data_IF_772465830413
#
_entry.id   IF_772465830413
#
_cell.length_a   1.000
_cell.length_b   1.000
_cell.length_c   1.000
_cell.angle_alpha   90.00
_cell.angle_beta   90.00
_cell.angle_gamma   90.00
#
_symmetry.space_group_name_H-M   'P 1'
#
loop_
_entity.id
_entity.type
_entity.pdbx_description
1 polymer ?
#
# COMPACT_ATOMS: atom_id res chain seq x y z
N UNK A 1 -8.90 0.36 22.90
CA UNK A 1 -8.15 -0.53 22.75
C UNK A 1 -7.17 -1.02 21.34
N UNK A 2 -5.84 -0.91 20.94
CA UNK A 2 -5.75 -1.05 19.90
C UNK A 2 -5.32 -2.69 19.68
N UNK A 3 -5.66 -3.06 18.43
CA UNK A 3 -5.74 -4.08 17.96
C UNK A 3 -4.86 -4.33 16.52
N UNK A 4 -3.88 -4.68 16.68
CA UNK A 4 -2.58 -4.54 15.13
C UNK A 4 -2.87 -6.22 14.71
N UNK A 5 -3.86 -6.09 13.32
CA UNK A 5 -3.73 -7.36 12.03
C UNK A 5 -2.85 -7.91 11.19
N UNK A 6 -2.19 -8.38 11.29
CA UNK A 6 -1.44 -9.11 10.54
C UNK A 6 -1.99 -10.33 9.33
N UNK A 7 -1.88 -10.61 8.12
CA UNK A 7 -1.99 -12.03 7.58
C UNK A 7 -1.67 -12.20 6.86
N UNK A 8 -0.83 -13.86 6.73
CA UNK A 8 -0.18 -14.59 6.15
C UNK A 8 0.45 -15.56 6.13
N UNK A 9 0.34 -16.45 5.21
CA UNK A 9 0.70 -18.09 4.19
C UNK A 9 2.00 -18.01 4.62
N UNK A 10 2.33 -19.56 5.02
CA UNK A 10 3.65 -20.31 4.77
C UNK A 10 4.77 -19.65 4.30
N UNK A 11 4.41 -18.73 2.92
CA UNK A 11 5.14 -18.35 1.81
C UNK A 11 5.97 -17.03 2.48
N UNK A 12 4.66 -16.38 3.44
CA UNK A 12 5.42 -15.02 3.95
C UNK A 12 5.86 -14.41 4.87
N UNK A 13 6.54 -15.99 5.81
CA UNK A 13 6.92 -15.25 7.36
C UNK A 13 8.77 -15.75 7.31
N UNK A 14 9.07 -15.14 5.76
CA UNK A 14 10.09 -15.08 5.08
C UNK A 14 11.41 -14.03 5.61
N UNK A 15 10.33 -13.18 6.12
CA UNK A 15 11.18 -11.79 7.58
C UNK A 15 10.31 -11.77 8.44
N UNK A 16 9.56 -12.87 9.35
CA UNK A 16 8.75 -12.72 10.45
C UNK A 16 9.75 -12.20 11.39
N UNK A 17 10.56 -12.45 11.77
CA UNK A 17 11.61 -12.17 12.88
C UNK A 17 11.49 -10.48 12.98
N UNK A 18 12.08 -10.15 11.81
CA UNK A 18 12.34 -8.42 11.41
C UNK A 18 11.22 -7.50 11.41
N UNK A 19 9.98 -8.47 10.69
CA UNK A 19 8.62 -7.86 10.71
C UNK A 19 8.04 -7.57 11.93
N UNK A 20 8.25 -8.65 13.39
CA UNK A 20 7.63 -8.53 14.35
C UNK A 20 8.24 -7.52 15.25
N UNK A 21 9.61 -7.34 15.19
CA UNK A 21 10.69 -6.29 15.90
C UNK A 21 10.57 -4.82 15.72
N UNK A 22 10.09 -4.56 13.97
CA UNK A 22 9.44 -3.57 13.70
C UNK A 22 8.26 -3.04 14.09
N UNK A 23 7.34 -4.31 14.55
CA UNK A 23 6.26 -3.70 14.82
C UNK A 23 6.03 -3.29 16.25
N UNK A 24 6.96 -4.38 17.04
CA UNK A 24 6.91 -3.70 18.89
C UNK A 24 7.79 -2.67 18.84
N UNK A 25 8.60 -2.38 17.73
CA UNK A 25 9.25 -0.69 18.12
C UNK A 25 8.39 0.33 17.40
N UNK A 26 7.29 0.10 16.10
CA UNK A 26 6.51 1.09 16.16
C UNK A 26 5.17 1.61 16.94
N UNK A 27 5.24 0.03 17.67
CA UNK A 27 3.57 0.08 18.66
C UNK A 27 4.36 0.22 19.94
N UNK A 28 5.23 0.18 20.02
CA UNK A 28 6.14 0.25 21.68
C UNK A 28 5.49 1.12 22.17
N UNK A 29 4.92 2.39 22.10
CA UNK A 29 3.85 3.35 23.22
C UNK A 29 3.06 2.63 23.46
N UNK A 30 2.15 1.56 23.14
CA UNK A 30 1.25 1.32 23.86
C UNK A 30 1.28 0.23 24.69
N UNK A 31 1.31 0.33 26.16
CA UNK A 31 1.74 -0.88 26.84
C UNK A 31 0.50 -2.09 26.82
N UNK A 32 -0.31 -2.06 26.25
CA UNK A 32 -1.07 -3.66 25.88
C UNK A 32 -1.76 -3.06 24.32
N UNK A 33 -1.58 -4.05 23.92
CA UNK A 33 -2.21 -3.94 22.38
C UNK A 33 -2.85 -5.58 21.95
N UNK A 34 -3.51 -5.81 21.01
CA UNK A 34 -4.27 -6.91 20.88
C UNK A 34 -3.40 -7.49 19.09
N UNK A 35 -2.55 -8.68 19.45
CA UNK A 35 -2.23 -8.84 17.87
C UNK A 35 -2.74 -10.15 17.74
N UNK A 36 -3.35 -10.08 15.98
CA UNK A 36 -3.73 -11.03 15.66
C UNK A 36 -3.00 -11.36 14.57
N UNK A 37 -3.12 -12.35 14.28
CA UNK A 37 -2.63 -13.84 13.17
C UNK A 37 -3.64 -14.10 12.03
N UNK A 38 -4.02 -13.33 11.49
CA UNK A 38 -4.62 -14.50 10.34
C UNK A 38 -3.92 -15.16 9.48
N UNK A 39 -3.93 -16.65 9.78
CA UNK A 39 -3.05 -17.15 8.70
C UNK A 39 -3.47 -18.92 8.62
N UNK A 40 -2.77 -19.71 7.29
CA UNK A 40 -3.04 -20.88 7.23
C UNK A 40 -2.85 -21.92 8.45
N UNK A 41 -3.29 -23.25 8.46
CA UNK A 41 -2.97 -24.54 9.11
C UNK A 41 -1.24 -24.96 8.89
N UNK A 42 -0.56 -24.40 8.29
CA UNK A 42 0.88 -25.39 8.44
C UNK A 42 1.84 -25.04 9.26
N UNK A 43 2.94 -25.87 9.59
CA UNK A 43 3.90 -25.76 10.56
C UNK A 43 4.57 -24.52 10.70
N UNK A 44 4.54 -23.66 9.21
CA UNK A 44 5.20 -22.37 9.36
C UNK A 44 4.43 -21.59 10.02
N UNK A 45 3.31 -21.45 10.03
CA UNK A 45 2.29 -20.80 10.83
C UNK A 45 2.12 -21.04 12.39
N UNK A 46 2.32 -22.41 12.67
CA UNK A 46 2.50 -22.74 14.06
C UNK A 46 3.94 -22.00 14.52
N UNK A 47 5.20 -22.11 13.64
CA UNK A 47 5.99 -21.72 14.41
C UNK A 47 6.09 -19.99 14.15
N UNK A 48 5.46 -19.10 13.41
CA UNK A 48 5.53 -18.14 13.16
C UNK A 48 4.02 -17.49 15.03
N UNK A 49 3.01 -18.52 14.55
CA UNK A 49 2.88 -17.88 16.40
C UNK A 49 3.26 -17.74 17.64
N UNK A 50 4.01 -18.80 17.82
CA UNK A 50 5.07 -18.99 18.86
C UNK A 50 6.38 -18.02 19.04
N UNK A 51 6.69 -17.53 17.75
CA UNK A 51 7.92 -16.77 17.54
C UNK A 51 6.86 -15.13 18.34
N UNK A 52 5.69 -15.12 17.42
CA UNK A 52 4.95 -13.87 18.04
C UNK A 52 5.01 -13.62 19.45
N UNK A 53 4.35 -14.62 20.24
CA UNK A 53 4.67 -14.94 21.62
C UNK A 53 6.17 -14.18 22.52
N UNK A 54 7.22 -14.67 21.66
CA UNK A 54 8.78 -14.60 22.22
C UNK A 54 8.81 -12.96 22.35
N UNK A 55 8.59 -12.49 20.49
CA UNK A 55 9.00 -10.91 20.21
C UNK A 55 8.16 -9.52 20.34
N UNK A 56 7.31 -10.13 20.54
CA UNK A 56 6.03 -9.13 21.10
C UNK A 56 6.01 -8.67 23.01
N UNK A 57 5.63 -7.36 22.77
CA UNK A 57 5.81 -7.66 24.26
C UNK A 57 5.15 -7.88 25.06
N UNK A 58 5.41 -8.55 26.66
CA UNK A 58 4.89 -9.46 27.39
C UNK A 58 2.96 -8.73 27.38
N UNK A 59 3.23 -7.86 27.54
CA UNK A 59 1.64 -6.75 28.28
C UNK A 59 0.25 -7.07 26.76
N UNK A 60 0.63 -7.90 25.50
CA UNK A 60 0.29 -7.77 24.62
C UNK A 60 -0.21 -9.17 24.41
N UNK A 61 -1.61 -9.15 23.90
CA UNK A 61 -1.84 -10.30 23.99
C UNK A 61 -2.58 -10.85 22.38
N UNK A 62 -2.09 -12.05 22.24
CA UNK A 62 -1.87 -12.81 20.73
C UNK A 62 -2.52 -13.68 20.39
N UNK A 63 -3.43 -13.53 19.95
CA UNK A 63 -4.48 -14.26 19.26
C UNK A 63 -4.25 -14.62 17.76
N UNK A 64 -4.25 -16.34 17.49
CA UNK A 64 -3.98 -16.65 16.04
C UNK A 64 -5.55 -16.94 15.35
N UNK A 65 -5.58 -16.52 14.13
CA UNK A 65 -7.20 -17.21 13.30
C UNK A 65 -6.70 -18.11 12.23
N UNK A 66 -6.59 -19.06 12.42
CA UNK A 66 -6.06 -20.38 11.35
C UNK A 66 -7.17 -20.45 10.31
N UNK A 67 -7.05 -20.62 9.37
CA UNK A 67 -8.37 -20.56 8.14
C UNK A 67 -7.91 -22.22 7.43
N UNK A 68 -8.36 -22.92 6.98
CA UNK A 68 -8.46 -23.96 6.15
C UNK A 68 -7.97 -23.99 4.44
N UNK A 69 -6.65 -23.02 4.71
CA UNK A 69 -6.62 -22.13 3.45
C UNK A 69 -5.64 -23.20 2.37
N UNK A 70 -5.31 -23.80 1.34
CA UNK A 70 -4.61 -24.41 0.64
C UNK A 70 -4.02 -23.62 -0.40
N UNK A 71 -2.32 -23.34 0.15
CA UNK A 71 -1.57 -22.81 -0.94
C UNK A 71 -1.46 -23.42 -2.10
N UNK A 72 -2.53 -24.49 -2.81
CA UNK A 72 -2.74 -25.00 -4.00
C UNK A 72 -1.68 -24.01 -5.06
N UNK A 73 -0.98 -24.73 -5.62
CA UNK A 73 0.10 -24.56 -6.48
C UNK A 73 -0.70 -24.02 -7.69
N UNK A 74 -1.41 -23.01 -8.08
CA UNK A 74 -2.04 -22.46 -8.98
C UNK A 74 -1.67 -21.74 -9.75
N UNK A 75 -0.24 -22.16 -11.00
CA UNK A 75 0.59 -21.65 -11.20
C UNK A 75 -0.55 -20.85 -12.90
N UNK A 76 0.43 -19.56 -13.28
CA UNK A 76 -0.36 -19.08 -14.49
C UNK A 76 -1.30 -17.49 -14.59
N UNK A 77 -2.21 -17.78 -15.72
CA UNK A 77 -3.13 -16.51 -15.68
C UNK A 77 -3.94 -16.54 -14.39
N UNK A 78 -4.44 -17.40 -14.41
CA UNK A 78 -5.45 -17.41 -13.16
C UNK A 78 -5.41 -17.65 -11.93
N UNK A 79 -3.76 -17.32 -11.69
CA UNK A 79 -3.39 -17.15 -10.42
C UNK A 79 -3.73 -15.78 -9.59
N UNK A 80 -4.10 -14.93 -10.06
CA UNK A 80 -4.73 -13.54 -9.85
C UNK A 80 -6.05 -13.58 -8.66
N UNK A 81 -7.53 -14.03 -9.42
CA UNK A 81 -8.18 -14.61 -8.58
C UNK A 81 -8.51 -14.71 -7.11
N UNK A 82 -7.90 -16.44 -7.42
CA UNK A 82 -7.58 -17.07 -6.15
C UNK A 82 -7.05 -16.33 -4.81
N UNK A 83 -5.72 -16.13 -5.42
CA UNK A 83 -4.95 -15.21 -4.02
C UNK A 83 -5.42 -14.21 -3.73
N UNK A 84 -6.38 -13.24 -4.44
CA UNK A 84 -7.00 -12.05 -3.88
C UNK A 84 -8.13 -12.23 -2.96
N UNK A 85 -8.60 -14.10 -3.32
CA UNK A 85 -9.68 -14.05 -2.17
C UNK A 85 -9.24 -15.18 -1.30
N UNK A 86 -7.85 -15.48 -1.23
CA UNK A 86 -7.26 -16.26 0.15
C UNK A 86 -6.77 -14.81 1.38
N UNK A 87 -6.11 -13.78 0.27
CA UNK A 87 -6.05 -12.46 1.37
C UNK A 87 -7.37 -11.93 1.79
N UNK A 88 -8.16 -11.84 0.96
CA UNK A 88 -9.78 -10.97 1.44
C UNK A 88 -10.26 -11.89 2.67
N UNK A 89 -9.80 -13.24 2.31
CA UNK A 89 -10.58 -14.14 3.80
C UNK A 89 -9.98 -13.85 4.84
N UNK A 90 -8.18 -13.81 4.68
CA UNK A 90 -7.71 -13.51 6.05
C UNK A 90 -7.71 -12.24 6.45
N UNK A 91 -7.80 -11.27 5.62
CA UNK A 91 -8.32 -9.86 6.48
C UNK A 91 -9.42 -10.02 6.77
N UNK A 92 -10.52 -10.24 6.48
CA UNK A 92 -11.91 -10.73 6.76
C UNK A 92 -11.97 -11.39 8.07
N UNK A 93 -10.90 -12.56 8.44
CA UNK A 93 -10.98 -13.07 10.03
C UNK A 93 -10.46 -11.81 10.89
N UNK A 94 -9.40 -11.59 10.28
CA UNK A 94 -8.47 -11.10 11.42
C UNK A 94 -8.97 -9.80 11.47
N UNK A 95 -10.27 -9.13 10.64
CA UNK A 95 -10.93 -7.87 11.03
C UNK A 95 -11.93 -8.13 11.70
N UNK A 96 -12.81 -9.59 11.70
CA UNK A 96 -13.53 -9.86 12.37
C UNK A 96 -13.24 -10.05 13.70
N UNK A 97 -12.16 -10.75 14.29
CA UNK A 97 -11.18 -10.87 15.48
C UNK A 97 -11.21 -9.58 16.42
N UNK A 98 -10.45 -8.68 15.46
CA UNK A 98 -10.71 -7.07 15.91
C UNK A 98 -11.99 -6.44 16.22
N UNK A 99 -13.10 -6.81 15.41
CA UNK A 99 -14.53 -6.15 16.30
C UNK A 99 -14.94 -7.18 17.44
N UNK A 100 -14.69 -8.75 17.13
CA UNK A 100 -14.92 -9.05 18.64
C UNK A 100 -14.86 -8.95 19.59
N UNK A 101 -13.44 -8.42 19.81
CA UNK A 101 -12.53 -7.55 20.63
C UNK A 101 -12.88 -6.16 21.04
N UNK A 102 -13.90 -5.86 20.47
CA UNK A 102 -14.33 -4.37 19.96
C UNK A 102 -12.99 -3.24 20.42
N UNK A 103 -12.20 -3.57 19.45
CA UNK A 103 -11.24 -2.82 19.06
C UNK A 103 -11.74 -1.07 18.69
N UNK A 104 -10.92 -0.57 19.42
CA UNK A 104 -11.29 1.35 19.22
C UNK A 104 -10.29 1.70 17.72
N UNK A 105 -9.27 1.31 17.65
CA UNK A 105 -8.40 0.82 16.26
C UNK A 105 -8.30 -0.15 15.86
N UNK A 106 -7.64 -0.20 14.09
CA UNK A 106 -6.89 -1.40 13.82
C UNK A 106 -6.26 -0.88 13.10
N UNK A 107 -4.79 -1.67 13.29
CA UNK A 107 -3.72 -1.36 13.05
C UNK A 107 -3.48 -2.74 11.55
N UNK A 108 -3.40 -2.64 10.74
CA UNK A 108 -3.42 -3.59 9.63
C UNK A 108 -1.90 -3.79 8.84
N UNK A 109 -1.39 -4.49 9.22
CA UNK A 109 0.31 -4.62 8.42
C UNK A 109 0.46 -5.78 7.62
N UNK A 110 0.69 -5.86 6.50
CA UNK A 110 1.34 -7.20 5.42
C UNK A 110 2.15 -7.51 6.06
N UNK A 111 3.02 -8.99 6.30
CA UNK A 111 4.05 -9.54 7.21
C UNK A 111 5.29 -9.04 6.75
N UNK A 112 5.11 -9.06 4.94
CA UNK A 112 5.94 -8.49 4.18
C UNK A 112 6.24 -6.93 4.04
N UNK A 113 5.78 -6.02 4.52
CA UNK A 113 6.00 -4.83 5.35
C UNK A 113 6.67 -4.54 6.36
N UNK A 114 7.54 -3.90 6.12
CA UNK A 114 8.54 -3.95 7.37
C UNK A 114 8.35 -2.01 7.88
N UNK A 115 7.51 -1.73 8.47
CA UNK A 115 7.51 -0.49 8.95
C UNK A 115 8.30 0.32 9.81
N UNK A 116 8.32 1.75 9.57
CA UNK A 116 9.27 2.06 10.31
C UNK A 116 9.32 2.97 11.75
N UNK A 117 9.86 3.13 12.72
CA UNK A 117 9.09 2.92 13.95
C UNK A 117 8.05 4.01 14.35
N UNK A 118 8.06 4.84 13.42
CA UNK A 118 7.10 6.38 13.57
C UNK A 118 6.02 5.80 12.98
N UNK A 119 5.70 4.89 12.27
CA UNK A 119 4.55 4.45 11.29
C UNK A 119 3.08 4.85 11.95
N UNK A 120 3.20 3.70 13.11
CA UNK A 120 1.58 3.65 14.11
C UNK A 120 1.73 5.17 14.80
N UNK A 121 2.49 6.11 15.22
CA UNK A 121 2.47 7.24 15.57
C UNK A 121 1.68 8.36 14.99
N UNK A 122 2.28 8.38 13.65
CA UNK A 122 2.40 9.58 12.68
C UNK A 122 0.22 8.93 12.14
N UNK A 123 0.14 7.44 11.84
CA UNK A 123 -0.79 7.03 11.39
C UNK A 123 -2.03 7.54 12.59
N UNK A 124 -1.97 7.27 13.79
CA UNK A 124 -3.22 7.82 14.89
C UNK A 124 -2.84 9.31 15.30
N UNK A 125 -1.99 10.23 14.70
CA UNK A 125 -2.19 11.38 14.17
C UNK A 125 -2.99 11.73 13.21
N UNK A 126 -2.75 11.27 12.88
CA UNK A 126 -3.45 11.62 11.35
C UNK A 126 -5.38 11.50 11.50
N UNK A 127 -5.70 10.74 12.16
CA UNK A 127 -6.60 10.27 12.76
C UNK A 127 -7.54 10.75 13.53
N UNK A 128 -6.14 11.72 14.43
CA UNK A 128 -6.76 12.80 15.55
C UNK A 128 -6.78 13.94 15.20
N UNK A 129 -6.57 14.15 13.64
CA UNK A 129 -6.76 15.23 13.46
C UNK A 129 -8.39 15.60 13.10
N UNK A 130 -9.17 16.97 14.05
CA UNK A 130 -10.64 17.54 14.17
C UNK A 130 -10.89 17.98 12.37
N UNK A 131 -12.11 17.73 12.58
CA UNK A 131 -12.78 18.83 11.98
C UNK A 131 -13.34 20.27 12.52
N UNK A 132 -13.88 20.97 11.89
CA UNK A 132 -14.26 22.30 12.88
C UNK A 132 -15.11 21.86 13.83
N UNK A 133 -16.39 21.26 13.59
CA UNK A 133 -16.76 20.27 14.60
C UNK A 133 -16.47 19.53 15.66
N UNK A 134 -15.09 19.30 15.80
CA UNK A 134 -14.67 18.77 16.77
C UNK A 134 -14.26 16.99 16.07
N UNK A 135 -15.03 16.78 15.06
CA UNK A 135 -15.02 15.45 14.64
C UNK A 135 -13.83 14.31 14.08
N UNK A 136 -13.47 13.60 14.08
CA UNK A 136 -12.64 12.94 13.35
C UNK A 136 -12.32 13.33 11.63
N UNK A 137 -11.37 13.72 11.06
CA UNK A 137 -11.67 14.35 9.91
C UNK A 137 -10.80 13.19 8.96
N UNK A 138 -10.20 12.19 9.21
CA UNK A 138 -9.77 11.15 8.75
C UNK A 138 -10.27 9.53 9.47
N UNK A 139 -10.50 8.63 8.80
CA UNK A 139 -10.95 7.30 9.11
C UNK A 139 -10.46 6.44 9.65
N UNK A 140 -9.56 6.57 8.33
CA UNK A 140 -8.45 5.19 8.13
C UNK A 140 -7.14 6.40 7.47
N UNK A 141 -5.95 5.58 8.05
CA UNK A 141 -4.76 6.32 7.95
C UNK A 141 -3.43 5.27 7.01
N UNK A 142 -3.21 5.61 5.90
CA UNK A 142 -1.98 4.50 5.01
C UNK A 142 -0.68 5.25 4.65
N UNK A 143 -0.12 4.39 5.50
CA UNK A 143 1.66 4.47 5.22
C UNK A 143 1.65 4.12 4.01
N UNK A 144 2.04 4.53 3.33
CA UNK A 144 2.91 4.08 1.90
C UNK A 144 3.90 3.08 1.63
N UNK A 145 3.83 2.34 1.23
CA UNK A 145 4.64 1.54 0.99
C UNK A 145 4.83 0.79 -0.60
N UNK A 146 6.34 0.45 -1.02
CA UNK A 146 6.43 0.28 -2.47
C UNK A 146 5.75 -1.46 -3.38
N UNK A 147 4.92 -1.05 -3.97
CA UNK A 147 4.37 -2.12 -4.24
C UNK A 147 5.77 -2.96 -5.60
N UNK A 148 6.53 -3.03 -5.42
CA UNK A 148 7.23 -4.19 -5.81
C UNK A 148 7.87 -3.53 -7.37
N UNK A 149 7.79 -2.73 -7.69
CA UNK A 149 8.47 -1.72 -9.22
C UNK A 149 8.99 -1.01 -8.76
N UNK A 150 10.40 -1.94 -8.42
CA UNK A 150 11.34 -0.52 -8.03
C UNK A 150 12.43 -0.75 -8.91
N UNK A 151 12.87 0.19 -9.33
CA UNK A 151 14.58 0.52 -10.21
C UNK A 151 14.18 -0.20 -11.41
N UNK A 152 14.48 1.38 -12.23
CA UNK A 152 15.03 1.51 -13.28
C UNK A 152 16.36 0.64 -13.42
N UNK A 153 16.81 0.87 -14.29
CA UNK A 153 18.44 -0.45 -14.49
C UNK A 153 19.38 0.62 -13.96
N UNK A 154 19.19 1.85 -13.56
CA UNK A 154 20.41 3.01 -12.54
C UNK A 154 19.85 2.87 -11.14
N UNK A 155 18.78 2.06 -10.56
CA UNK A 155 18.83 2.32 -8.58
C UNK A 155 18.14 3.24 -8.48
N UNK A 156 17.47 3.89 -9.55
CA UNK A 156 16.45 5.15 -9.67
C UNK A 156 14.82 4.85 -9.12
N UNK A 157 14.35 4.43 -7.56
CA UNK A 157 12.97 4.33 -7.33
C UNK A 157 12.24 4.55 -8.39
N UNK A 158 11.47 3.43 -9.02
CA UNK A 158 10.60 3.93 -10.35
C UNK A 158 9.10 4.27 -9.32
N UNK A 159 8.11 4.61 -9.87
CA UNK A 159 7.06 4.88 -9.57
C UNK A 159 5.90 3.61 -9.09
N UNK A 160 6.05 2.78 -7.98
CA UNK A 160 5.26 1.17 -7.91
C UNK A 160 3.94 1.16 -8.68
N UNK A 161 3.85 2.44 -8.87
CA UNK A 161 1.71 2.12 -9.40
C UNK A 161 1.62 2.78 -10.70
N UNK A 162 2.71 4.04 -11.66
CA UNK A 162 2.18 3.45 -13.04
C UNK A 162 3.49 4.04 -13.61
N UNK A 163 4.23 2.98 -14.09
CA UNK A 163 4.82 3.43 -15.43
C UNK A 163 4.47 3.18 -16.53
N UNK A 164 3.26 2.27 -16.72
CA UNK A 164 1.96 2.95 -17.08
C UNK A 164 1.86 4.33 -17.27
N UNK A 165 2.37 5.03 -18.05
CA UNK A 165 1.84 6.19 -18.98
C UNK A 165 0.76 6.15 -19.79
N UNK A 166 -0.21 6.90 -18.40
CA UNK A 166 -1.83 6.59 -19.18
C UNK A 166 -1.77 8.10 -19.53
N UNK A 167 -1.96 8.36 -20.93
CA UNK A 167 -2.00 9.42 -21.37
C UNK A 167 -3.38 10.29 -20.83
N UNK A 168 -4.23 9.27 -20.45
CA UNK A 168 -5.43 9.73 -20.22
C UNK A 168 -5.71 10.39 -19.10
N UNK A 169 -4.58 10.16 -17.99
CA UNK A 169 -4.55 10.78 -16.66
C UNK A 169 -3.39 11.92 -16.38
N UNK A 170 -3.35 12.36 -17.57
CA UNK A 170 -2.30 13.64 -17.86
C UNK A 170 -3.17 14.98 -18.56
N UNK A 171 -2.80 16.05 -17.87
CA UNK A 171 -3.69 16.94 -18.48
C UNK A 171 -2.62 17.77 -19.71
N UNK A 172 -3.32 16.89 -21.11
CA UNK A 172 -2.69 17.05 -21.91
C UNK A 172 -3.55 18.18 -22.81
N UNK A 173 -2.50 18.89 -23.69
CA UNK A 173 -3.17 19.81 -24.88
C UNK A 173 -3.85 19.32 -25.36
N UNK A 174 -5.08 19.63 -26.66
CA UNK A 174 -5.81 19.24 -27.29
C UNK A 174 -4.76 18.49 -29.04
N UNK A 175 -4.05 19.67 -28.93
CA UNK A 175 -2.27 19.55 -30.27
C UNK A 175 -1.51 18.35 -29.96
N UNK A 176 -1.35 18.08 -28.77
CA UNK A 176 -0.25 17.09 -27.74
C UNK A 176 -1.16 15.46 -28.12
N UNK A 177 -2.27 15.57 -27.56
CA UNK A 177 -3.34 14.27 -28.21
C UNK A 177 -3.57 14.09 -29.48
N UNK A 178 -3.52 15.20 -30.69
CA UNK A 178 -3.87 15.31 -31.73
C UNK A 178 -2.26 14.33 -32.84
N UNK A 179 -1.19 15.07 -32.13
CA UNK A 179 0.19 14.40 -32.20
C UNK A 179 0.38 13.20 -32.09
N UNK A 180 -0.02 12.69 -30.61
CA UNK A 180 0.01 10.99 -30.52
C UNK A 180 -0.87 10.30 -31.08
N UNK A 181 -1.65 10.72 -31.58
CA UNK A 181 -2.88 9.87 -32.28
C UNK A 181 -2.40 9.73 -33.79
N UNK A 182 -1.96 11.13 -34.45
CA UNK A 182 -1.28 10.93 -35.87
C UNK A 182 -0.29 9.89 -35.63
N UNK A 183 0.53 9.99 -34.80
CA UNK A 183 1.72 9.16 -35.03
C UNK A 183 1.77 7.74 -34.61
N UNK A 184 0.67 7.11 -34.05
CA UNK A 184 0.05 6.06 -33.85
C UNK A 184 -0.47 6.04 -34.91
N UNK A 185 -1.55 5.92 -35.57
CA UNK A 185 -2.07 5.30 -36.31
C UNK A 185 -1.65 5.43 -38.03
N UNK A 186 -0.14 6.38 -38.21
CA UNK A 186 1.40 5.77 -38.53
C UNK A 186 1.55 4.67 -38.55
N UNK A 187 2.28 4.39 -36.99
CA UNK A 187 2.67 2.99 -36.97
C UNK A 187 1.98 2.09 -37.26
N UNK A 188 0.89 2.03 -36.94
CA UNK A 188 -0.04 0.65 -37.02
C UNK A 188 0.13 0.38 -38.07
N UNK A 189 -0.25 1.01 -39.45
CA UNK A 189 0.18 0.27 -40.85
C UNK A 189 1.19 0.96 -41.47
N UNK A 190 2.30 0.66 -40.71
CA UNK A 190 3.19 1.38 -41.51
C UNK A 190 4.36 0.05 -41.63
N UNK A 191 4.51 -0.50 -42.97
CA UNK A 191 5.33 -1.36 -43.32
C UNK A 191 7.00 -1.30 -43.70
N UNK A 192 6.96 0.38 -43.95
CA UNK A 192 8.40 0.77 -44.44
C UNK A 192 9.31 0.92 -43.19
N UNK A 193 9.88 0.40 -43.33
CA UNK A 193 11.41 0.03 -41.82
C UNK A 193 11.63 1.27 -41.61
N UNK A 194 11.96 2.10 -42.38
CA UNK A 194 12.44 3.27 -42.46
C UNK A 194 11.48 4.92 -41.90
N UNK A 195 10.39 4.64 -42.31
CA UNK A 195 9.47 5.22 -41.92
C UNK A 195 8.80 4.98 -40.27
N UNK A 196 9.01 3.69 -40.33
CA UNK A 196 8.53 3.06 -39.01
C UNK A 196 9.69 3.45 -37.93
N UNK A 197 11.18 2.95 -38.04
CA UNK A 197 11.81 4.07 -37.07
C UNK A 197 11.52 5.38 -36.67
N UNK A 198 11.55 6.28 -37.55
CA UNK A 198 11.06 7.93 -37.84
C UNK A 198 10.00 8.14 -37.04
N UNK A 199 9.12 7.73 -37.37
CA UNK A 199 8.02 7.62 -36.59
C UNK A 199 8.06 6.87 -34.74
N UNK A 200 8.83 6.01 -34.80
CA UNK A 200 8.97 5.38 -33.17
C UNK A 200 9.85 6.71 -33.18
N UNK A 201 10.79 7.16 -33.21
CA UNK A 201 11.58 8.16 -32.27
C UNK A 201 10.41 9.38 -32.26
N UNK A 202 9.70 9.43 -33.36
CA UNK A 202 9.04 10.75 -32.96
C UNK A 202 7.78 10.56 -31.64
N UNK A 203 7.34 9.37 -31.83
CA UNK A 203 6.37 8.96 -30.48
C UNK A 203 7.21 8.81 -28.93
N UNK A 204 8.29 8.40 -29.38
CA UNK A 204 9.39 8.56 -27.63
C UNK A 204 9.43 10.15 -27.62
N UNK A 205 9.53 11.37 -28.49
CA UNK A 205 9.86 12.08 -28.22
C UNK A 205 8.35 12.69 -27.57
N UNK A 206 7.27 12.20 -27.89
CA UNK A 206 5.63 12.90 -27.76
C UNK A 206 5.32 12.54 -26.41
N UNK A 207 6.24 10.80 -26.48
CA UNK A 207 5.67 10.30 -24.89
C UNK A 207 6.70 11.24 -23.99
N UNK A 208 7.90 11.67 -24.12
CA UNK A 208 8.53 12.41 -22.87
C UNK A 208 7.96 13.46 -22.74
N UNK A 209 7.62 14.19 -23.78
CA UNK A 209 6.74 15.61 -23.31
C UNK A 209 5.54 15.25 -22.87
N UNK A 210 4.03 14.26 -22.54
CA UNK A 210 3.63 14.12 -22.10
C UNK A 210 3.87 13.53 -20.74
N UNK A 211 5.40 12.83 -20.60
CA UNK A 211 5.59 12.99 -19.05
C UNK A 211 5.40 13.86 -18.48
N UNK A 212 6.21 14.91 -18.95
CA UNK A 212 6.19 16.29 -18.20
C UNK A 212 5.19 17.34 -18.26
N UNK A 213 3.71 16.23 -18.57
CA UNK A 213 2.32 17.27 -18.44
C UNK A 213 2.06 16.98 -17.08
N UNK A 214 1.32 17.92 -16.53
CA UNK A 214 1.31 17.91 -15.03
C UNK A 214 -0.38 16.36 -15.12
N UNK A 215 -0.53 15.76 -13.31
CA UNK A 215 -1.08 15.11 -13.74
C UNK A 215 -3.04 15.66 -13.73
N UNK A 216 -3.58 14.99 -13.94
CA UNK A 216 -5.01 15.74 -14.60
C UNK A 216 -5.67 15.22 -13.11
N UNK A 217 -6.43 16.32 -12.09
CA UNK A 217 -7.22 15.61 -11.13
C UNK A 217 -5.93 15.25 -10.27
N UNK A 218 -6.58 14.70 -9.05
CA UNK A 218 -5.91 14.31 -7.43
C UNK A 218 -5.75 12.88 -7.50
N UNK A 219 -4.77 12.60 -6.61
CA UNK A 219 -4.59 11.12 -6.74
C UNK A 219 -5.61 10.21 -6.32
N UNK A 220 -5.93 9.10 -6.76
CA UNK A 220 -6.47 7.80 -6.79
C UNK A 220 -8.22 8.58 -6.82
N UNK A 221 -8.45 9.29 -7.44
CA UNK A 221 -9.63 10.14 -7.58
C UNK A 221 -10.32 8.77 -8.83
N UNK A 222 -11.60 8.88 -8.47
CA UNK A 222 -12.51 8.44 -9.56
C UNK A 222 -12.50 8.84 -10.72
N UNK A 223 -12.67 9.08 -11.74
CA UNK A 223 -12.68 9.73 -12.83
C UNK A 223 -13.78 9.53 -12.87
N UNK A 224 -14.95 9.72 -13.05
CA UNK A 224 -16.15 8.90 -13.69
C UNK A 224 -16.32 8.28 -15.05
N UNK A 225 -15.90 8.94 -16.02
CA UNK A 225 -15.97 8.30 -16.71
C UNK A 225 -14.59 7.15 -17.69
N UNK A 226 -13.17 6.87 -16.97
CA UNK A 226 -12.48 6.68 -16.63
C UNK A 226 -12.28 5.11 -15.68
N UNK A 227 -12.66 5.39 -14.70
CA UNK A 227 -12.45 4.72 -13.66
C UNK A 227 -11.59 5.54 -12.35
N UNK A 228 -10.73 3.99 -11.77
CA UNK A 228 -9.91 5.23 -10.71
C UNK A 228 -8.66 5.30 -11.36
N UNK A 229 -8.04 6.85 -11.06
CA UNK A 229 -6.62 7.06 -11.11
C UNK A 229 -5.82 6.93 -9.99
N UNK A 230 -4.53 6.37 -10.34
CA UNK A 230 -3.59 6.61 -9.52
C UNK A 230 -2.47 7.28 -10.06
N UNK A 231 -2.52 7.84 -8.60
CA UNK A 231 -0.92 8.81 -8.33
C UNK A 231 0.64 7.85 -8.53
N UNK A 232 1.48 8.53 -9.40
CA UNK A 232 2.38 8.00 -9.11
C UNK A 232 3.21 8.38 -7.48
N UNK A 233 4.27 7.50 -7.25
CA UNK A 233 4.87 7.68 -5.98
C UNK A 233 5.37 9.49 -6.22
N UNK A 234 5.97 9.24 -6.89
CA UNK A 234 6.56 11.19 -7.02
C UNK A 234 4.94 11.94 -7.12
N UNK A 235 4.23 12.13 -7.31
CA UNK A 235 2.88 12.87 -7.18
C UNK A 235 2.71 12.48 -5.64
N UNK A 236 3.12 11.86 -4.95
CA UNK A 236 2.81 11.63 -3.40
C UNK A 236 4.14 11.77 -2.51
N UNK A 237 5.47 11.41 -2.70
CA UNK A 237 6.70 11.74 -2.03
C UNK A 237 7.50 13.56 -2.41
N UNK A 238 7.58 13.99 -3.36
CA UNK A 238 7.88 15.12 -3.55
C UNK A 238 6.98 16.10 -2.82
N UNK A 239 5.57 16.75 -2.83
CA UNK A 239 5.32 17.63 -2.08
C UNK A 239 5.10 17.48 -0.53
N UNK A 240 5.12 15.60 -0.04
CA UNK A 240 4.85 15.22 1.20
C UNK A 240 6.17 15.02 1.89
N UNK A 241 7.60 14.92 1.33
CA UNK A 241 8.65 14.74 2.05
C UNK A 241 9.25 15.80 2.87
N UNK A 242 8.94 16.81 2.33
CA UNK A 242 9.83 18.02 3.58
C UNK A 242 9.03 18.61 4.12
N UNK A 243 7.31 18.17 4.01
CA UNK A 243 6.72 18.91 4.77
C UNK A 243 5.93 18.41 5.63
N UNK A 244 5.71 16.80 6.11
CA UNK A 244 4.75 16.24 6.72
C UNK A 244 3.30 16.41 6.33
N UNK A 245 3.19 16.34 5.19
CA UNK A 245 1.81 16.48 4.54
C UNK A 245 0.83 15.16 4.48
N UNK A 246 -0.04 15.32 4.93
CA UNK A 246 -1.23 14.02 4.98
C UNK A 246 -2.09 14.47 3.84
N UNK A 247 -2.06 13.41 2.53
CA UNK A 247 -2.76 13.83 1.46
C UNK A 247 -3.91 13.14 1.21
N UNK A 248 -5.37 13.75 1.06
CA UNK A 248 -6.68 13.27 0.92
C UNK A 248 -6.22 12.23 -0.08
N UNK A 249 -6.98 10.63 0.08
CA UNK A 249 -7.06 9.56 -1.01
C UNK A 249 -8.39 8.70 -0.79
N UNK A 250 -9.13 8.98 -2.19
CA UNK A 250 -10.26 7.57 -2.11
C UNK A 250 -10.06 6.01 -2.09
N UNK A 251 -8.42 6.00 -1.99
CA UNK A 251 -8.29 4.28 -2.29
C UNK A 251 -6.90 4.75 -1.23
N UNK A 252 -6.56 3.06 -0.78
CA UNK A 252 -5.40 2.93 0.17
C UNK A 252 -5.35 1.43 -0.31
N UNK A 253 -4.08 0.67 -0.37
CA UNK A 253 -3.73 -0.80 0.16
C UNK A 253 -3.93 -0.85 1.80
N UNK A 254 -4.02 -1.99 1.76
CA UNK A 254 -4.68 -2.61 3.16
C UNK A 254 -2.93 -3.31 4.46
N UNK A 255 -2.01 -3.01 3.24
CA UNK A 255 -0.62 -3.54 3.77
C UNK A 255 0.02 -2.59 5.35
N UNK A 256 -0.44 -1.51 4.88
CA UNK A 256 -0.02 -0.87 6.27
C UNK A 256 -1.37 -0.10 6.89
N UNK A 257 -2.35 -0.44 7.39
CA UNK A 257 -3.18 1.18 7.52
C UNK A 257 -3.88 1.19 8.24
N UNK A 258 -4.13 2.36 9.20
CA UNK A 258 -4.75 2.25 10.66
C UNK A 258 -6.15 2.72 10.51
N UNK A 259 -6.88 1.79 10.77
CA UNK A 259 -8.71 2.00 10.55
C UNK A 259 -9.02 2.59 12.27
N UNK A 260 -10.17 3.63 12.28
CA UNK A 260 -10.50 3.84 13.11
C UNK A 260 -11.60 2.76 13.35
N UNK A 261 -12.55 2.63 14.86
CA UNK A 261 -13.49 1.92 14.94
C UNK A 261 -14.85 1.72 13.98
N UNK A 262 -14.88 3.11 13.63
CA UNK A 262 -15.86 3.41 12.60
C UNK A 262 -15.78 3.11 11.12
N UNK A 263 -13.98 2.71 10.82
CA UNK A 263 -13.80 2.14 9.40
C UNK A 263 -14.04 0.46 9.32
N UNK A 264 -13.53 0.43 10.83
CA UNK A 264 -13.21 -1.40 11.13
C UNK A 264 -15.09 -1.95 10.96
N UNK A 265 -15.67 -1.19 12.03
CA UNK A 265 -17.18 -1.76 11.88
C UNK A 265 -17.75 -2.17 10.17
N UNK A 266 -17.01 -1.01 8.91
CA UNK A 266 -17.71 -1.54 7.78
C UNK A 266 -16.32 -2.10 7.30
N UNK A 267 -15.51 -3.05 7.58
CA UNK A 267 -14.27 -3.47 7.06
C UNK A 267 -14.47 -4.96 6.88
N UNK A 268 -15.64 -5.09 5.80
CA UNK A 268 -15.80 -6.31 5.35
C UNK A 268 -15.95 -6.91 3.86
N UNK A 269 -15.42 -7.95 3.44
CA UNK A 269 -15.31 -8.43 1.96
C UNK A 269 -16.41 -9.10 1.51
N UNK A 270 -18.08 -9.57 2.17
CA UNK A 270 -18.68 -9.77 1.67
C UNK A 270 -19.69 -9.51 0.70
N UNK A 271 -19.73 -10.30 -0.27
CA UNK A 271 -19.82 -9.71 -2.06
C UNK A 271 -18.93 -9.61 -2.46
N UNK A 272 -17.65 -9.43 -2.16
CA UNK A 272 -16.29 -9.96 -2.95
C UNK A 272 -16.39 -10.53 -3.65
N UNK A 273 -16.02 -10.93 -5.06
CA UNK A 273 -16.27 -11.88 -5.66
C UNK A 273 -14.36 -11.76 -6.59
N UNK A 274 -13.30 -11.29 -5.89
CA UNK A 274 -12.14 -11.85 -6.48
C UNK A 274 -11.68 -10.60 -7.63
N UNK A 275 -13.00 -9.94 -8.34
CA UNK A 275 -12.37 -8.97 -9.30
C UNK A 275 -12.09 -7.45 -8.91
N UNK A 276 -10.61 -7.22 -9.28
CA UNK A 276 -9.64 -6.10 -9.03
C UNK A 276 -9.29 -7.01 -7.42
N UNK A 277 -8.48 -5.89 -6.73
CA UNK A 277 -8.01 -5.64 -5.27
C UNK A 277 -8.76 -5.59 -4.27
N UNK A 278 -8.55 -6.62 -2.68
CA UNK A 278 -9.77 -6.60 -1.88
C UNK A 278 -9.62 -5.14 -1.31
N UNK A 279 -8.37 -4.40 -1.35
CA UNK A 279 -8.42 -3.22 -1.24
C UNK A 279 -9.33 -2.02 -1.69
N UNK A 280 -9.16 -2.02 -3.13
CA UNK A 280 -10.39 -1.33 -4.07
C UNK A 280 -11.61 -1.58 -3.64
N UNK A 281 -11.94 -2.83 -3.44
CA UNK A 281 -13.12 -3.39 -2.77
C UNK A 281 -13.57 -2.86 -1.63
N UNK A 282 -13.01 -2.86 -0.68
CA UNK A 282 -13.26 -2.42 0.61
C UNK A 282 -13.48 -0.75 0.95
N UNK A 283 -12.27 0.06 0.08
CA UNK A 283 -12.43 1.22 0.19
C UNK A 283 -13.72 2.16 -0.56
N UNK A 284 -14.03 1.12 -1.97
CA UNK A 284 -15.07 1.68 -2.98
C UNK A 284 -16.39 1.19 -2.60
N UNK A 285 -16.56 0.23 -2.64
CA UNK A 285 -17.86 -0.30 -1.84
C UNK A 285 -18.18 -0.18 -0.28
N UNK A 286 -17.81 0.06 0.50
CA UNK A 286 -17.99 0.16 2.10
C UNK A 286 -17.07 1.66 2.51
N UNK A 287 -15.84 2.14 2.42
CA UNK A 287 -15.76 3.06 2.84
C UNK A 287 -16.29 4.48 2.28
N UNK A 288 -15.80 4.50 1.32
CA UNK A 288 -16.55 5.70 0.66
C UNK A 288 -17.79 6.12 0.38
N UNK A 289 -18.69 5.18 0.03
CA UNK A 289 -20.17 5.20 0.42
C UNK A 289 -20.93 5.57 1.69
N UNK A 290 -19.73 5.30 2.57
CA UNK A 290 -20.32 5.51 4.18
C UNK A 290 -19.77 7.33 4.50
N UNK A 291 -18.69 7.74 3.65
CA UNK A 291 -18.33 8.77 4.05
C UNK A 291 -17.26 9.12 4.91
N UNK A 292 -16.70 8.12 4.57
CA UNK A 292 -15.08 7.95 4.99
C UNK A 292 -14.33 8.35 4.33
N UNK A 293 -13.36 9.91 5.07
CA UNK A 293 -11.90 10.02 4.48
C UNK A 293 -10.88 9.18 4.99
N UNK A 294 -10.12 9.20 4.10
CA UNK A 294 -8.92 8.23 3.78
C UNK A 294 -7.51 8.57 4.29
N UNK A 295 -6.68 8.91 4.55
CA UNK A 295 -5.09 10.02 4.77
C UNK A 295 -4.31 8.88 3.87
N UNK A 296 -3.62 9.84 3.15
CA UNK A 296 -2.30 8.87 2.60
C UNK A 296 -1.25 9.72 3.39
N UNK A 297 -0.31 8.55 3.97
CA UNK A 297 0.66 9.18 4.74
C UNK A 297 1.96 9.14 3.80
N UNK A 298 2.46 10.08 3.17
CA UNK A 298 3.67 9.73 1.78
C UNK A 298 5.33 9.90 2.96
N UNK A 299 5.22 11.19 3.59
CA UNK A 299 6.52 11.34 4.20
C UNK A 299 7.28 9.81 5.32
N UNK A 300 5.97 8.46 5.38
CA UNK A 300 6.59 8.10 6.55
C UNK A 300 6.42 6.68 5.23
N UNK A 301 7.13 5.66 5.40
CA UNK A 301 6.77 4.37 4.08
C UNK A 301 7.53 3.22 4.70
N UNK A 302 6.95 2.27 4.67
CA UNK A 302 7.11 0.75 5.69
C UNK A 302 7.93 0.63 4.14
N UNK A 303 9.30 -0.41 3.99
CA UNK A 303 9.61 -1.18 3.20
C UNK A 303 8.65 -2.89 2.52
N UNK A 304 9.21 -3.04 1.71
CA UNK A 304 8.21 -3.93 1.00
C UNK A 304 9.54 -5.24 0.83
N UNK A 305 9.25 -6.62 1.17
CA UNK A 305 9.97 -7.78 1.61
C UNK A 305 9.22 -8.74 0.74
N UNK A 306 9.81 -8.89 -0.43
CA UNK A 306 9.50 -9.94 -1.48
C UNK A 306 10.26 -10.75 -1.74
N UNK A 307 9.52 -12.26 -1.93
CA UNK A 307 10.33 -13.21 -3.10
C UNK A 307 10.41 -13.19 -4.49
N UNK A 308 11.05 -12.74 -4.74
CA UNK A 308 11.31 -12.97 -6.39
C UNK A 308 10.47 -14.05 -6.83
N UNK A 309 10.97 -14.42 -8.89
CA UNK A 309 11.08 -15.24 -9.82
C UNK A 309 11.64 -16.60 -9.16
N UNK A 310 12.94 -16.28 -8.21
CA UNK A 310 13.70 -17.16 -8.25
C UNK A 310 13.90 -17.74 -6.78
N UNK A 311 12.52 -17.26 -5.97
CA UNK A 311 12.10 -17.02 -4.62
C UNK A 311 13.72 -16.31 -3.68
N UNK A 312 14.60 -15.71 -3.83
CA UNK A 312 15.68 -15.03 -3.16
C UNK A 312 14.35 -13.57 -2.59
N UNK A 313 15.32 -13.46 -1.63
CA UNK A 313 14.19 -12.41 -1.00
C UNK A 313 15.15 -11.07 -1.35
N UNK A 314 13.58 -10.42 -1.75
CA UNK A 314 14.27 -8.98 -2.56
C UNK A 314 13.72 -7.45 -1.44
N UNK A 315 14.12 -6.67 -0.95
CA UNK A 315 13.82 -5.81 -0.28
C UNK A 315 13.48 -4.44 -1.24
N UNK A 316 12.11 -4.15 -1.58
CA UNK A 316 11.94 -2.92 -2.15
C UNK A 316 11.92 -1.90 -0.77
N UNK A 317 13.16 -1.04 -0.78
CA UNK A 317 13.27 0.06 -0.04
C UNK A 317 12.50 1.36 -0.20
N UNK A 318 11.85 2.20 0.38
CA UNK A 318 11.20 2.81 -0.14
C UNK A 318 11.89 4.62 -0.15
N UNK A 319 12.72 5.08 0.48
CA UNK A 319 13.67 5.93 0.73
C UNK A 319 15.34 5.77 0.56
N UNK A 320 15.68 4.47 0.39
CA UNK A 320 17.08 4.25 1.22
C UNK A 320 17.71 2.87 0.62
N UNK A 321 18.82 3.27 -0.29
CA UNK A 321 19.66 2.19 -0.53
C UNK A 321 20.32 1.37 0.82
N UNK A 322 20.36 1.73 1.94
CA UNK A 322 21.44 1.35 2.73
C UNK A 322 20.64 1.77 4.46
N UNK A 323 20.76 0.58 5.31
CA UNK A 323 20.41 0.80 6.40
C UNK A 323 20.83 2.05 7.11
N UNK A 324 21.56 2.43 7.39
CA UNK A 324 22.58 3.83 7.41
C UNK A 324 21.81 5.06 7.08
N UNK A 325 21.40 5.01 5.95
CA UNK A 325 21.03 6.38 5.15
C UNK A 325 19.49 6.07 6.05
N UNK A 326 18.36 5.34 6.23
CA UNK A 326 17.52 5.05 6.63
C UNK A 326 17.43 5.40 8.30
N UNK A 327 18.47 4.56 8.72
CA UNK A 327 18.77 5.53 10.54
C UNK A 327 19.21 6.94 10.08
N UNK A 328 19.69 7.59 9.32
CA UNK A 328 19.34 9.16 9.33
C UNK A 328 18.58 9.80 9.35
N UNK A 329 17.91 8.65 8.32
CA UNK A 329 16.81 10.01 8.17
C UNK A 329 15.47 9.69 8.94
N UNK A 330 15.59 8.52 9.64
CA UNK A 330 14.60 8.71 11.18
C UNK A 330 15.43 9.48 12.02
N UNK A 331 16.60 9.61 12.40
CA UNK A 331 16.75 11.05 13.40
C UNK A 331 15.83 11.99 12.37
N UNK A 332 16.67 12.86 11.60
CA UNK A 332 15.96 13.73 10.97
C UNK A 332 14.54 14.12 11.15
N UNK A 333 13.84 12.61 11.25
CA UNK A 333 12.38 13.02 11.22
C UNK A 333 11.80 12.90 12.24
N UNK A 334 12.60 12.38 13.14
CA UNK A 334 12.04 12.35 15.19
C UNK A 334 12.49 13.46 15.27
N UNK A 335 13.51 14.75 14.48
CA UNK A 335 13.97 16.06 14.84
C UNK A 335 12.62 17.36 14.93
N UNK A 336 12.19 16.54 13.48
CA UNK A 336 11.21 17.33 12.47
C UNK A 336 10.17 17.27 13.57
N UNK A 337 9.67 16.00 13.95
CA UNK A 337 8.09 16.01 14.81
C UNK A 337 8.05 16.17 16.29
N UNK A 338 9.46 16.61 17.32
CA UNK A 338 8.79 17.16 18.08
C UNK A 338 8.64 18.64 17.96
N UNK A 339 7.26 18.89 18.91
CA UNK A 339 7.02 20.43 19.36
C UNK A 339 7.42 20.87 19.60
N UNK A 340 7.61 22.34 18.84
CA UNK A 340 8.70 23.56 19.81
C UNK A 340 7.85 23.31 21.32
#
# INVERSE_FOLDING_TARGET
MLAIATYATRSYFHCWPQFLRRIAAAAGHHDSAHFILATDQSDEAKAAIEAARVELPEGWRIQAVQLPLDDGGVEGKDYKQPAQMRIAALQGAAFAAARKIRATALWSVEADNLVPPDALRVAEWALAMPTEDGSPFYHVAAITYPNGLFLGGNGTPQNPISEDFNEKERKLSPRLVRALEACRARLKDCKDKTIGEKEGKRLGRLAERVKRCPPDGNVFEVSGKHGWRRRGWMDFAYPGLGRGAIVPSDWCGLGCTLMSARALALATFEGYDGKGTQDLFLCWHRWHPSGLRIAAIPHTAADHVKRDAKGEVVHHRAYHETEGEYRGHLRQRQQAWMPC
#
